data_IF_452486865107
#
_entry.id   IF_452486865107
#
_cell.length_a   1.000
_cell.length_b   1.000
_cell.length_c   1.000
_cell.angle_alpha   90.00
_cell.angle_beta   90.00
_cell.angle_gamma   90.00
#
_symmetry.space_group_name_H-M   'P 1'
#
loop_
_entity.id
_entity.type
_entity.pdbx_description
1 polymer ?
#
# COMPACT_ATOMS: atom_id res chain seq x y z
N UNK A 1 -10.85 10.58 31.87
CA UNK A 1 -12.18 9.58 31.56
C UNK A 1 -12.29 9.84 29.85
N UNK A 2 -12.07 11.30 29.54
CA UNK A 2 -11.84 11.10 27.95
C UNK A 2 -11.45 10.71 26.73
N UNK A 3 -9.93 9.89 27.13
CA UNK A 3 -9.29 8.74 26.04
C UNK A 3 -10.02 7.53 25.76
N UNK A 4 -10.93 7.24 27.53
CA UNK A 4 -11.12 5.91 27.40
C UNK A 4 -12.95 6.16 26.06
N UNK A 5 -13.46 7.78 25.92
CA UNK A 5 -14.42 7.74 25.30
C UNK A 5 -14.23 7.24 23.60
N UNK A 6 -13.11 7.85 23.39
CA UNK A 6 -12.46 8.21 22.03
C UNK A 6 -12.33 7.11 21.57
N UNK A 7 -11.52 5.99 22.10
CA UNK A 7 -10.75 4.53 22.12
C UNK A 7 -12.45 3.54 21.22
N UNK A 8 -13.49 3.71 22.35
CA UNK A 8 -14.55 2.91 21.91
C UNK A 8 -15.42 3.97 21.20
N UNK A 9 -15.40 4.90 20.86
CA UNK A 9 -15.72 5.69 19.47
C UNK A 9 -14.98 5.09 17.96
N UNK A 10 -14.06 5.16 18.05
CA UNK A 10 -13.06 4.41 17.31
C UNK A 10 -13.27 3.27 16.75
N UNK A 11 -13.47 1.90 17.57
CA UNK A 11 -13.95 0.80 17.96
C UNK A 11 -15.50 0.00 17.41
N UNK A 12 -16.10 1.51 17.42
CA UNK A 12 -17.69 1.28 16.92
C UNK A 12 -17.76 1.56 15.50
N UNK A 13 -16.82 2.55 14.69
CA UNK A 13 -16.52 2.92 13.79
C UNK A 13 -15.76 2.09 13.12
N UNK A 14 -15.02 1.72 13.32
CA UNK A 14 -14.10 0.57 12.69
C UNK A 14 -15.23 -0.90 12.14
N UNK A 15 -15.89 -1.23 13.32
CA UNK A 15 -16.76 -2.21 13.38
C UNK A 15 -18.12 -2.29 12.43
N UNK A 16 -18.04 -1.05 12.28
CA UNK A 16 -19.45 -0.67 11.62
C UNK A 16 -18.94 -0.70 10.01
N UNK A 17 -17.78 0.00 9.55
CA UNK A 17 -17.17 -0.13 8.26
C UNK A 17 -16.67 -1.41 7.97
N UNK A 18 -16.26 -1.74 9.22
CA UNK A 18 -15.66 -3.73 8.76
C UNK A 18 -17.23 -4.28 8.31
N UNK A 19 -18.15 -3.90 8.99
CA UNK A 19 -19.42 -4.84 8.43
C UNK A 19 -20.16 -4.35 7.30
N UNK A 20 -19.96 -3.13 6.76
CA UNK A 20 -20.68 -2.67 5.59
C UNK A 20 -19.39 -2.97 4.40
N UNK A 21 -18.45 -3.40 4.77
CA UNK A 21 -17.48 -3.77 3.39
C UNK A 21 -16.69 -4.75 3.06
N UNK A 22 -16.32 -5.35 4.78
CA UNK A 22 -16.02 -6.34 5.11
C UNK A 22 -14.35 -6.22 4.31
N UNK A 23 -13.57 -7.30 4.58
CA UNK A 23 -11.88 -6.76 4.12
C UNK A 23 -11.69 -6.40 3.11
N UNK A 24 -11.48 -5.14 3.12
CA UNK A 24 -11.36 -4.58 1.60
C UNK A 24 -9.82 -4.76 0.50
N UNK A 25 -9.00 -5.38 1.59
CA UNK A 25 -7.69 -5.70 1.03
C UNK A 25 -6.95 -4.06 0.13
N UNK A 26 -6.85 -3.20 0.71
CA UNK A 26 -7.41 -1.41 0.22
C UNK A 26 -6.25 -1.45 -0.52
N UNK A 27 -4.73 -2.23 -0.03
CA UNK A 27 -3.63 -2.16 -0.78
C UNK A 27 -2.94 -3.48 -1.33
N UNK A 28 -3.22 -2.87 -2.54
CA UNK A 28 -2.80 -4.70 -3.47
C UNK A 28 -1.65 -4.41 -3.17
N UNK A 29 -1.01 -5.86 -3.42
CA UNK A 29 0.03 -5.94 -3.06
C UNK A 29 0.62 -7.58 -2.31
N UNK A 30 1.53 -8.57 -3.69
CA UNK A 30 1.26 -9.55 -2.97
C UNK A 30 3.16 -9.88 -1.91
N UNK A 31 3.43 -8.68 -1.83
CA UNK A 31 5.09 -8.51 -0.95
C UNK A 31 5.00 -7.45 -0.18
N UNK A 32 5.76 -7.19 1.34
CA UNK A 32 5.62 -6.06 1.53
C UNK A 32 6.47 -5.10 0.93
N UNK A 33 7.67 -5.12 0.43
CA UNK A 33 8.33 -4.66 -0.39
C UNK A 33 7.52 -3.36 -1.53
N UNK A 34 6.87 -4.57 -2.18
CA UNK A 34 6.02 -3.64 -2.71
C UNK A 34 5.20 -2.73 -2.30
N UNK A 35 4.57 -2.74 -1.18
CA UNK A 35 4.08 -1.80 -0.31
C UNK A 35 4.51 -0.54 -0.71
N UNK A 36 6.04 -0.41 0.07
CA UNK A 36 6.61 0.39 -0.09
C UNK A 36 7.07 1.17 -1.15
N UNK A 37 7.50 0.01 -2.38
CA UNK A 37 7.28 1.03 -3.98
C UNK A 37 6.32 1.33 -4.27
N UNK A 38 5.51 1.00 -3.84
CA UNK A 38 4.13 1.74 -4.19
C UNK A 38 3.61 2.63 -3.84
N UNK A 39 3.77 2.66 -2.20
CA UNK A 39 3.80 4.17 -1.30
C UNK A 39 4.61 5.27 -1.78
N UNK A 40 5.54 5.29 -2.31
CA UNK A 40 6.67 6.14 -2.69
C UNK A 40 5.91 6.61 -3.88
N UNK A 41 6.02 5.54 -5.25
CA UNK A 41 5.38 6.21 -6.28
C UNK A 41 3.48 6.88 -6.34
N UNK A 42 3.03 6.55 -5.33
CA UNK A 42 1.88 7.41 -5.33
C UNK A 42 1.82 8.45 -4.73
N UNK A 43 3.07 9.30 -4.31
CA UNK A 43 3.24 10.44 -3.57
C UNK A 43 3.41 11.75 -4.69
N UNK A 44 3.24 10.86 -6.44
CA UNK A 44 3.65 11.99 -7.45
C UNK A 44 3.60 11.36 -8.30
N UNK A 45 2.42 10.24 -8.43
CA UNK A 45 1.93 9.76 -9.50
C UNK A 45 0.39 9.13 -9.36
N UNK A 46 -0.63 9.13 -10.53
CA UNK A 46 -1.87 8.63 -10.24
C UNK A 46 -1.61 7.02 -10.25
N UNK A 47 -3.04 7.26 -9.49
CA UNK A 47 -2.60 5.57 -8.69
C UNK A 47 -2.36 4.67 -10.09
N UNK A 48 -2.95 4.31 -11.34
CA UNK A 48 -3.40 3.71 -12.49
C UNK A 48 -1.91 4.11 -13.13
N UNK A 49 -1.07 4.86 -13.01
CA UNK A 49 0.44 5.18 -13.08
C UNK A 49 1.68 4.50 -12.28
N UNK A 50 1.21 4.20 -11.47
CA UNK A 50 1.96 3.77 -10.02
C UNK A 50 1.75 2.20 -10.59
N UNK A 51 0.81 1.60 -10.51
CA UNK A 51 0.33 0.15 -10.38
C UNK A 51 0.95 -0.11 -12.18
N UNK A 52 0.97 0.72 -13.01
CA UNK A 52 1.72 0.29 -14.63
C UNK A 52 3.80 0.37 -14.15
N UNK A 53 4.02 1.31 -13.01
CA UNK A 53 5.40 0.79 -12.70
C UNK A 53 5.88 0.01 -11.91
N UNK A 54 4.95 -0.45 -11.33
CA UNK A 54 5.05 -1.97 -10.60
C UNK A 54 4.98 -3.18 -11.51
N UNK A 55 4.12 -2.72 -12.17
CA UNK A 55 3.79 -4.69 -13.61
C UNK A 55 5.17 -4.28 -13.86
N UNK A 56 5.49 -3.03 -14.72
CA UNK A 56 6.86 -3.02 -15.16
C UNK A 56 8.52 -3.84 -14.28
N UNK A 57 8.14 -3.01 -13.39
CA UNK A 57 9.86 -3.57 -12.22
C UNK A 57 8.93 -5.11 -11.97
N UNK A 58 8.06 -5.34 -11.99
CA UNK A 58 8.13 -7.27 -11.76
C UNK A 58 8.57 -7.97 -13.00
N UNK A 59 7.11 -7.21 -14.05
CA UNK A 59 8.31 -8.09 -15.59
C UNK A 59 9.60 -8.18 -15.48
N UNK A 60 10.63 -7.18 -15.35
CA UNK A 60 11.66 -6.87 -15.40
C UNK A 60 12.51 -7.74 -14.10
N UNK A 61 11.72 -8.48 -13.48
CA UNK A 61 12.43 -9.20 -12.24
C UNK A 61 12.64 -7.85 -11.03
N UNK A 62 12.81 -6.58 -11.29
CA UNK A 62 13.63 -5.79 -10.48
C UNK A 62 12.59 -5.54 -9.64
N UNK A 63 11.27 -6.10 -8.96
CA UNK A 63 10.67 -5.69 -7.80
C UNK A 63 11.11 -5.81 -6.60
N UNK A 64 12.38 -6.03 -6.39
CA UNK A 64 13.07 -6.18 -4.96
C UNK A 64 14.08 -5.47 -4.64
N UNK A 65 14.68 -5.04 -3.47
CA UNK A 65 15.98 -4.28 -2.97
C UNK A 65 16.63 -4.59 -3.50
N UNK A 66 17.36 -5.56 -3.61
CA UNK A 66 18.87 -6.44 -4.25
C UNK A 66 18.65 -5.90 -5.74
N UNK A 67 17.83 -6.47 -6.57
CA UNK A 67 17.51 -6.31 -8.11
C UNK A 67 17.41 -4.82 -8.36
N UNK A 68 16.57 -3.28 -7.50
CA UNK A 68 16.82 -1.83 -7.85
C UNK A 68 18.01 -1.46 -7.42
N UNK A 69 18.64 -1.98 -6.60
CA UNK A 69 20.22 -1.84 -6.22
C UNK A 69 21.24 -1.80 -7.29
N UNK A 70 20.99 -3.04 -8.19
CA UNK A 70 21.97 -3.53 -9.71
C UNK A 70 21.64 -2.53 -10.50
N UNK A 71 20.17 -1.90 -10.62
CA UNK A 71 20.26 -1.33 -11.86
C UNK A 71 20.99 0.21 -11.95
N UNK A 72 21.20 0.52 -13.36
CA UNK A 72 21.90 0.93 -13.51
C UNK A 72 21.44 2.69 -12.95
N UNK A 73 22.18 3.81 -13.10
CA UNK A 73 21.68 5.40 -12.38
C UNK A 73 22.43 5.82 -13.49
N UNK A 74 21.77 5.59 -14.74
CA UNK A 74 21.53 6.56 -15.77
C UNK A 74 21.04 7.64 -15.91
#
# INVERSE_FOLDING_TARGET
MVRQQVGRSLKEIYRRLLAGYGRQHWWPADEPFEVMVGAILTQRTAWRNAEKAIDGLRAAGALSPGAMRRMPLT
#
